data_IF_298411776495
#
_entry.id   IF_298411776495
#
_cell.length_a   1.000
_cell.length_b   1.000
_cell.length_c   1.000
_cell.angle_alpha   90.00
_cell.angle_beta   90.00
_cell.angle_gamma   90.00
#
_symmetry.space_group_name_H-M   'P 1'
#
loop_
_entity.id
_entity.type
_entity.pdbx_description
1 polymer ?
#
# COMPACT_ATOMS: atom_id res chain seq x y z
N UNK A 1 -28.17 -27.72 16.46
CA UNK A 1 -27.28 -27.68 17.64
C UNK A 1 -25.56 -27.91 17.03
N UNK A 2 -25.54 -28.88 16.04
CA UNK A 2 -24.41 -29.37 15.23
C UNK A 2 -23.67 -27.35 15.12
N UNK A 3 -24.40 -26.69 14.33
CA UNK A 3 -23.94 -25.93 13.27
C UNK A 3 -23.89 -24.72 14.94
N UNK A 4 -24.45 -24.55 15.96
CA UNK A 4 -23.66 -23.38 17.24
C UNK A 4 -22.38 -24.24 17.73
N UNK A 5 -22.20 -25.51 18.13
CA UNK A 5 -20.79 -25.90 18.19
C UNK A 5 -20.09 -26.08 17.31
N UNK A 6 -20.09 -25.95 16.05
CA UNK A 6 -19.28 -25.13 14.69
C UNK A 6 -19.16 -23.61 14.70
N UNK A 7 -19.96 -23.07 14.70
CA UNK A 7 -19.47 -21.52 15.37
C UNK A 7 -18.63 -21.44 16.73
N UNK A 8 -18.83 -22.06 17.29
CA UNK A 8 -18.55 -21.74 18.48
C UNK A 8 -16.74 -22.41 18.63
N UNK A 9 -16.36 -23.67 17.60
CA UNK A 9 -14.96 -23.70 17.37
C UNK A 9 -14.15 -22.74 16.64
N UNK A 10 -15.14 -22.56 15.79
CA UNK A 10 -14.55 -21.19 14.79
C UNK A 10 -14.15 -20.02 15.68
N UNK A 11 -15.15 -19.60 16.30
CA UNK A 11 -14.93 -18.32 17.55
C UNK A 11 -13.19 -18.66 18.66
N UNK A 12 -13.60 -19.71 19.01
CA UNK A 12 -12.45 -20.28 19.72
C UNK A 12 -10.72 -20.81 19.22
N UNK A 13 -11.20 -20.49 17.56
CA UNK A 13 -9.63 -20.76 16.67
C UNK A 13 -9.21 -22.57 16.85
N UNK A 14 -10.55 -23.26 17.32
CA UNK A 14 -10.30 -24.90 17.28
C UNK A 14 -10.21 -25.26 16.07
N UNK A 15 -10.77 -24.50 15.20
CA UNK A 15 -11.24 -25.01 13.88
C UNK A 15 -10.85 -23.97 12.67
N UNK A 16 -10.11 -23.78 11.61
CA UNK A 16 -10.41 -22.74 10.64
C UNK A 16 -10.87 -22.72 9.58
N UNK A 17 -11.63 -21.40 9.53
CA UNK A 17 -12.73 -21.41 9.06
C UNK A 17 -13.03 -19.42 8.90
N UNK A 18 -14.43 -19.42 7.95
CA UNK A 18 -14.64 -17.70 7.96
C UNK A 18 -15.84 -17.62 9.38
N UNK A 19 -15.35 -16.71 10.41
CA UNK A 19 -16.33 -16.30 11.34
C UNK A 19 -16.86 -15.42 10.73
N UNK A 20 -16.80 -14.17 10.18
CA UNK A 20 -17.42 -12.68 10.09
C UNK A 20 -16.70 -11.75 9.37
N UNK A 21 -17.75 -11.74 8.34
CA UNK A 21 -16.80 -10.87 6.94
C UNK A 21 -16.38 -10.13 7.25
N UNK A 22 -16.62 -9.11 8.12
CA UNK A 22 -15.40 -8.08 8.33
C UNK A 22 -13.89 -8.26 8.88
N UNK A 23 -13.71 -9.28 9.34
CA UNK A 23 -12.53 -10.04 9.24
C UNK A 23 -12.43 -11.25 8.58
N UNK A 24 -13.19 -11.77 7.89
CA UNK A 24 -12.95 -13.00 7.00
C UNK A 24 -14.23 -13.19 6.23
N UNK A 25 -13.67 -13.22 4.63
CA UNK A 25 -15.09 -13.46 3.81
C UNK A 25 -14.03 -14.69 2.35
N UNK A 26 -14.93 -15.67 2.13
CA UNK A 26 -14.97 -16.28 1.30
C UNK A 26 -14.34 -15.81 -0.19
N UNK A 27 -15.69 -14.62 -0.59
CA UNK A 27 -15.31 -13.94 -1.79
C UNK A 27 -14.27 -13.47 -1.62
N UNK A 28 -13.88 -12.16 -0.61
CA UNK A 28 -13.18 -11.40 -0.44
C UNK A 28 -11.46 -11.98 -0.12
N UNK A 29 -11.50 -13.47 -0.33
CA UNK A 29 -10.55 -14.05 0.10
C UNK A 29 -9.98 -14.22 -1.35
N UNK A 30 -11.38 -14.67 -2.29
CA UNK A 30 -10.50 -15.26 -4.19
C UNK A 30 -10.24 -13.83 -4.66
N UNK A 31 -10.30 -12.95 -4.22
CA UNK A 31 -9.95 -12.24 -4.97
C UNK A 31 -8.49 -11.55 -4.12
N UNK A 32 -8.08 -11.31 -2.94
CA UNK A 32 -7.31 -11.03 -2.30
C UNK A 32 -6.02 -12.25 -2.25
N UNK A 33 -5.95 -13.43 -2.60
CA UNK A 33 -5.75 -14.72 -2.78
C UNK A 33 -5.03 -13.96 -4.56
N UNK A 34 -5.82 -13.89 -5.37
CA UNK A 34 -5.90 -13.61 -6.94
C UNK A 34 -4.54 -12.54 -7.13
N UNK A 35 -4.86 -11.42 -6.34
CA UNK A 35 -3.83 -10.25 -6.30
C UNK A 35 -3.00 -10.20 -6.11
N UNK A 36 -2.22 -11.07 -4.80
CA UNK A 36 -1.43 -11.63 -3.97
C UNK A 36 -0.70 -12.42 -5.52
N UNK A 37 -1.31 -13.45 -6.01
CA UNK A 37 -0.89 -14.32 -7.04
C UNK A 37 -0.14 -13.03 -7.86
N UNK A 38 -1.01 -12.39 -8.56
CA UNK A 38 -0.84 -11.30 -9.68
C UNK A 38 0.74 -10.67 -9.64
N UNK A 39 0.55 -9.97 -8.57
CA UNK A 39 1.86 -9.55 -7.94
C UNK A 39 3.05 -10.36 -7.64
N UNK A 40 2.65 -11.48 -7.08
CA UNK A 40 3.76 -12.52 -6.74
C UNK A 40 4.17 -11.82 -5.09
N UNK A 41 3.12 -11.27 -4.68
CA UNK A 41 3.22 -11.00 -2.88
C UNK A 41 2.70 -12.33 -2.52
N UNK A 42 3.43 -12.85 -0.79
CA UNK A 42 3.17 -13.30 0.35
C UNK A 42 1.31 -13.29 0.38
N UNK A 43 0.83 -12.37 0.43
CA UNK A 43 -0.89 -11.88 0.99
C UNK A 43 -1.37 -10.52 0.30
N UNK A 44 -2.33 -10.59 -0.22
CA UNK A 44 -3.62 -9.27 0.50
C UNK A 44 -4.27 -8.98 0.67
N UNK A 45 -4.60 -7.67 0.58
CA UNK A 45 -6.06 -7.22 1.76
C UNK A 45 -6.64 -6.43 0.63
N UNK A 46 -8.02 -6.65 0.85
CA UNK A 46 -8.82 -5.61 0.26
C UNK A 46 -9.90 -4.62 1.54
N UNK A 47 -9.55 -3.70 0.81
CA UNK A 47 -10.22 -2.64 1.79
C UNK A 47 -11.27 -1.41 1.08
N UNK A 48 -12.01 -0.66 1.69
CA UNK A 48 -13.03 0.02 0.70
C UNK A 48 -12.75 0.85 -0.35
N UNK A 49 -11.60 0.81 -0.31
CA UNK A 49 -10.77 2.26 -1.57
C UNK A 49 -9.84 1.90 -1.94
N UNK A 50 -9.30 2.45 -2.95
CA UNK A 50 -7.56 2.83 -3.59
C UNK A 50 -7.03 3.36 -2.25
N UNK A 51 -7.57 4.53 -1.65
CA UNK A 51 -7.40 5.56 -0.58
C UNK A 51 -7.24 4.92 0.55
N UNK A 52 -8.42 3.85 0.94
CA UNK A 52 -8.68 3.28 2.75
C UNK A 52 -7.09 2.42 2.67
N UNK A 53 -6.48 1.53 1.25
CA UNK A 53 -5.25 0.94 1.30
C UNK A 53 -3.73 1.42 1.60
N UNK A 54 -3.75 2.86 1.70
CA UNK A 54 -3.00 3.90 1.33
C UNK A 54 -2.99 4.36 2.46
N UNK A 55 -3.48 4.85 3.12
CA UNK A 55 -4.41 5.35 4.99
C UNK A 55 -3.88 4.40 5.67
N UNK A 56 -4.24 2.99 5.86
CA UNK A 56 -3.91 2.05 6.28
C UNK A 56 -2.53 1.19 6.25
N UNK A 57 -1.99 1.50 5.44
CA UNK A 57 -0.54 1.06 4.74
C UNK A 57 0.22 1.65 5.44
N UNK A 58 -0.13 3.32 5.59
CA UNK A 58 0.91 4.52 6.43
C UNK A 58 0.31 3.99 7.78
N UNK A 59 -0.58 3.98 8.23
CA UNK A 59 -0.64 4.08 9.95
C UNK A 59 -0.33 2.41 10.63
N UNK A 60 0.08 1.44 9.74
CA UNK A 60 0.35 -0.12 10.46
C UNK A 60 1.65 0.38 10.83
N UNK A 61 2.32 1.35 9.77
CA UNK A 61 3.86 1.61 10.28
C UNK A 61 4.16 2.95 10.73
N UNK A 62 3.26 3.86 10.99
CA UNK A 62 3.73 4.93 11.38
C UNK A 62 3.09 5.13 12.77
N UNK A 63 3.55 5.55 14.09
CA UNK A 63 2.99 6.54 15.04
C UNK A 63 3.18 8.04 15.04
N UNK A 64 2.32 8.59 15.93
CA UNK A 64 1.91 10.07 16.32
C UNK A 64 3.82 10.42 16.25
N UNK A 65 4.33 11.46 15.39
CA UNK A 65 5.66 12.24 15.57
C UNK A 65 6.56 11.19 14.36
N UNK A 66 5.97 10.49 14.02
CA UNK A 66 7.15 9.53 12.53
C UNK A 66 6.75 10.66 11.26
N UNK A 67 7.93 10.08 10.71
CA UNK A 67 7.92 10.99 9.10
C UNK A 67 7.91 9.69 8.01
N UNK A 68 7.16 10.25 6.71
CA UNK A 68 7.55 9.48 5.47
C UNK A 68 7.76 10.08 4.50
N UNK A 69 9.06 9.60 3.98
CA UNK A 69 8.90 10.44 2.44
C UNK A 69 8.19 9.88 1.27
N UNK A 70 7.50 10.86 0.31
CA UNK A 70 6.68 10.68 -0.31
C UNK A 70 7.01 11.40 -1.70
N UNK A 71 7.20 10.79 -2.76
CA UNK A 71 7.21 11.18 -4.52
C UNK A 71 6.00 12.46 -4.27
N UNK A 72 6.40 13.38 -5.34
CA UNK A 72 5.48 14.70 -5.60
C UNK A 72 5.16 14.53 -6.51
N UNK A 73 4.97 13.50 -7.25
CA UNK A 73 3.46 14.09 -8.16
C UNK A 73 3.05 12.54 -7.93
N UNK A 74 1.49 12.60 -7.17
CA UNK A 74 0.95 11.81 -7.04
C UNK A 74 -0.59 12.15 -7.17
N UNK A 75 -1.16 11.26 -7.26
CA UNK A 75 -2.79 11.40 -7.16
C UNK A 75 -3.23 12.70 -6.61
N UNK A 76 -3.99 13.59 -6.73
CA UNK A 76 -4.55 14.85 -5.83
C UNK A 76 -5.36 14.08 -4.60
N UNK A 77 -6.22 13.13 -4.44
CA UNK A 77 -6.42 12.70 -3.22
C UNK A 77 -5.22 12.00 -2.47
N UNK A 78 -4.18 11.46 -2.88
CA UNK A 78 -2.87 10.67 -1.80
C UNK A 78 -2.08 12.27 -1.44
N UNK A 79 -2.21 13.30 -2.55
CA UNK A 79 -1.42 14.56 -1.95
C UNK A 79 -2.25 15.09 -0.79
N UNK A 80 -3.39 15.29 -0.59
CA UNK A 80 -4.15 15.70 0.60
C UNK A 80 -4.18 14.71 1.87
N UNK A 81 -4.10 13.47 1.37
CA UNK A 81 -4.04 12.15 2.84
C UNK A 81 -2.83 12.62 3.12
N UNK A 82 -1.78 12.93 2.75
CA UNK A 82 0.21 13.31 2.88
C UNK A 82 0.29 14.77 3.68
N UNK A 83 -0.80 15.88 3.18
CA UNK A 83 -0.38 17.24 3.38
C UNK A 83 -2.04 17.51 4.34
N UNK A 84 -2.62 17.27 4.29
CA UNK A 84 -4.12 17.17 5.09
C UNK A 84 -4.46 16.60 6.35
N UNK A 85 -4.25 15.20 5.98
CA UNK A 85 -4.96 13.73 6.90
C UNK A 85 -3.96 13.35 7.85
N UNK A 86 -3.16 13.09 7.32
CA UNK A 86 -2.23 12.63 8.28
C UNK A 86 -1.09 13.25 9.24
N UNK A 87 -1.33 14.66 8.89
CA UNK A 87 -0.58 15.73 9.81
C UNK A 87 -1.30 15.64 11.38
N UNK A 88 -2.59 15.64 11.17
CA UNK A 88 -3.97 15.61 12.15
C UNK A 88 -3.58 14.31 12.72
N UNK A 89 -2.59 13.09 12.48
CA UNK A 89 -2.60 12.21 13.60
C UNK A 89 -1.12 12.17 13.53
N UNK A 90 -0.55 13.54 13.34
CA UNK A 90 0.93 13.36 14.07
C UNK A 90 2.08 12.98 12.98
N UNK A 91 1.82 12.18 11.82
CA UNK A 91 2.85 11.62 10.95
C UNK A 91 3.05 12.91 10.07
N UNK A 92 4.19 13.33 9.74
CA UNK A 92 4.54 14.20 8.47
C UNK A 92 4.76 13.53 7.49
N UNK A 93 5.15 14.75 6.42
CA UNK A 93 5.79 14.08 4.85
C UNK A 93 6.29 15.34 4.20
N UNK A 94 8.07 14.66 3.67
CA UNK A 94 8.56 15.09 2.97
C UNK A 94 8.52 14.55 1.22
N UNK A 95 7.83 15.94 0.91
CA UNK A 95 7.90 15.45 -0.83
C UNK A 95 8.66 15.73 -1.55
N UNK A 96 9.25 14.87 -2.62
CA UNK A 96 10.60 14.96 -3.18
C UNK A 96 9.78 14.47 -4.95
N UNK A 97 10.76 14.78 -5.85
CA UNK A 97 10.40 14.74 -7.56
C UNK A 97 10.76 13.35 -7.23
N UNK A 98 10.39 12.59 -8.59
CA UNK A 98 10.17 10.82 -8.26
C UNK A 98 11.59 10.47 -8.87
N UNK A 99 12.36 11.73 -9.44
CA UNK A 99 13.77 11.23 -10.22
C UNK A 99 15.31 11.92 -9.33
N UNK A 100 14.63 12.80 -8.37
CA UNK A 100 15.58 13.33 -7.14
C UNK A 100 16.10 12.07 -6.19
N UNK A 101 16.83 11.08 -6.62
CA UNK A 101 17.37 9.68 -5.81
C UNK A 101 17.98 10.80 -4.38
N UNK A 102 18.82 11.64 -4.52
CA UNK A 102 19.76 12.25 -3.96
C UNK A 102 18.89 13.20 -2.51
N UNK A 103 17.81 13.80 -3.18
CA UNK A 103 16.29 14.42 -2.78
C UNK A 103 15.94 13.18 -1.82
N UNK A 104 15.61 12.27 -2.05
CA UNK A 104 15.15 10.64 -1.24
C UNK A 104 15.88 10.44 -0.26
N UNK A 105 17.34 10.53 -0.71
CA UNK A 105 18.47 9.97 0.39
C UNK A 105 18.55 11.53 1.46
N UNK A 106 18.43 12.59 1.15
CA UNK A 106 18.56 13.98 2.23
C UNK A 106 16.81 13.39 2.83
N UNK A 107 16.19 13.41 2.37
CA UNK A 107 14.71 13.39 2.95
C UNK A 107 14.55 12.61 4.31
N UNK A 108 15.24 11.30 3.94
CA UNK A 108 15.49 10.35 5.37
C UNK A 108 16.05 10.86 6.60
N UNK A 109 15.01 11.06 7.61
CA UNK A 109 15.19 11.15 9.08
C UNK A 109 15.37 10.15 9.79
N UNK A 110 15.40 10.65 10.92
CA UNK A 110 16.00 9.25 12.53
C UNK A 110 14.39 8.31 12.18
N UNK A 111 13.33 9.59 12.60
CA UNK A 111 11.57 8.93 12.64
C UNK A 111 11.34 8.61 11.11
N UNK A 112 12.26 8.11 10.03
CA UNK A 112 11.66 7.97 8.83
C UNK A 112 10.76 6.84 8.83
N UNK A 113 9.63 6.32 8.37
CA UNK A 113 9.35 4.99 8.48
C UNK A 113 9.46 3.94 7.18
N UNK A 114 9.32 5.20 6.11
CA UNK A 114 8.94 4.56 4.58
C UNK A 114 9.11 5.14 3.65
N UNK A 115 9.39 4.77 2.75
CA UNK A 115 9.20 5.28 1.10
C UNK A 115 7.86 5.00 0.43
N UNK A 116 7.08 6.15 -0.09
CA UNK A 116 5.48 6.19 -0.84
C UNK A 116 5.76 6.90 -1.74
N UNK A 117 5.19 6.34 -2.91
CA UNK A 117 5.36 6.83 -4.28
C UNK A 117 4.49 6.01 -5.16
N UNK A 118 4.32 6.98 -6.30
CA UNK A 118 3.03 6.05 -7.46
C UNK A 118 4.67 6.03 -8.69
N UNK A 119 4.45 4.74 -9.43
CA UNK A 119 5.22 3.91 -10.27
C UNK A 119 5.43 5.15 -11.08
N UNK A 120 4.37 5.52 -11.94
CA UNK A 120 3.98 6.25 -12.66
C UNK A 120 2.88 7.33 -12.02
N UNK A 121 3.86 8.83 -11.86
CA UNK A 121 3.39 10.19 -11.55
C UNK A 121 2.03 10.36 -11.62
N UNK A 122 1.39 10.99 -11.49
CA UNK A 122 -0.07 11.28 -11.52
C UNK A 122 0.04 13.39 -11.25
N UNK A 123 -0.30 14.20 -12.60
CA UNK A 123 -0.72 13.83 -14.34
C UNK A 123 0.52 13.76 -14.62
N UNK A 124 1.97 14.25 -14.05
CA UNK A 124 2.92 14.42 -15.37
C UNK A 124 3.67 13.04 -15.59
N UNK A 125 2.52 12.18 -15.31
CA UNK A 125 3.34 10.68 -15.91
C UNK A 125 5.33 10.47 -15.67
N UNK A 126 5.93 11.29 -14.92
CA UNK A 126 7.13 10.80 -14.61
C UNK A 126 7.54 9.67 -13.95
N UNK A 127 8.39 9.07 -14.52
CA UNK A 127 8.58 7.48 -13.84
C UNK A 127 9.54 7.98 -12.72
N UNK A 128 9.07 7.12 -11.86
CA UNK A 128 9.77 7.12 -10.20
C UNK A 128 11.29 6.37 -10.75
N UNK A 129 12.07 6.30 -10.11
CA UNK A 129 13.64 5.72 -10.19
C UNK A 129 13.36 5.34 -9.10
N UNK A 130 12.87 3.59 -9.67
CA UNK A 130 12.23 3.23 -8.23
C UNK A 130 13.66 1.53 -7.92
N UNK A 131 14.12 1.30 -9.01
CA UNK A 131 15.53 0.63 -8.22
C UNK A 131 16.47 1.72 -7.41
N UNK A 132 16.55 2.84 -7.76
CA UNK A 132 17.68 3.58 -6.90
C UNK A 132 17.02 3.83 -5.53
N UNK A 133 15.68 4.25 -5.71
CA UNK A 133 15.09 4.29 -4.10
C UNK A 133 14.79 2.99 -3.55
N UNK A 134 14.52 2.26 -3.46
CA UNK A 134 14.91 0.61 -3.03
C UNK A 134 15.88 0.27 -2.80
N UNK A 135 17.21 0.69 -3.02
CA UNK A 135 18.63 0.67 -2.60
C UNK A 135 18.78 1.40 -1.58
N UNK A 136 18.01 3.03 -1.78
CA UNK A 136 18.49 4.49 -0.58
C UNK A 136 17.40 3.77 0.79
N UNK A 137 16.38 2.99 0.24
CA UNK A 137 15.40 2.61 1.26
C UNK A 137 16.05 1.19 2.57
N UNK A 138 16.70 0.49 1.31
CA UNK A 138 16.94 -1.00 1.91
C UNK A 138 18.52 -0.26 2.74
N UNK A 139 19.49 0.52 2.83
CA UNK A 139 20.47 1.61 3.04
C UNK A 139 19.79 1.99 4.49
N UNK A 140 18.82 2.41 4.71
CA UNK A 140 18.22 3.35 5.55
C UNK A 140 17.47 1.80 6.42
N UNK A 141 17.10 0.85 6.18
CA UNK A 141 16.28 -0.18 6.66
C UNK A 141 15.12 0.15 6.60
N UNK A 142 14.14 0.57 5.76
CA UNK A 142 12.75 1.36 5.93
C UNK A 142 12.15 0.79 4.80
N UNK A 143 10.79 0.19 4.70
CA UNK A 143 10.05 -0.05 3.92
C UNK A 143 10.03 0.66 2.25
N UNK A 144 9.59 0.14 1.14
CA UNK A 144 9.25 0.63 0.04
C UNK A 144 7.87 0.26 -0.42
N UNK A 145 6.87 1.55 -0.29
CA UNK A 145 5.48 1.40 -0.56
C UNK A 145 5.25 1.85 -1.97
N UNK A 146 4.70 1.15 -2.89
CA UNK A 146 4.33 1.58 -4.31
C UNK A 146 2.53 1.48 -4.85
N UNK A 147 2.36 2.61 -5.08
CA UNK A 147 0.82 2.66 -5.84
C UNK A 147 1.17 2.69 -7.16
N UNK A 148 0.76 1.50 -7.87
CA UNK A 148 0.85 0.68 -9.02
C UNK A 148 -0.30 0.41 -9.93
N UNK A 149 -1.21 1.42 -9.33
CA UNK A 149 -2.49 1.54 -10.13
C UNK A 149 -2.85 1.60 -11.77
N UNK A 150 -1.63 2.26 -11.85
CA UNK A 150 -1.86 3.11 -13.31
C UNK A 150 -0.69 1.82 -13.95
N UNK A 151 -0.07 0.81 -13.59
CA UNK A 151 0.27 -0.08 -14.27
C UNK A 151 -0.06 -1.59 -14.40
N UNK A 152 -0.91 -1.69 -13.09
CA UNK A 152 -1.13 -3.02 -13.24
C UNK A 152 -0.43 -4.41 -12.63
N UNK A 153 -0.53 -5.55 -12.28
CA UNK A 153 0.30 -6.73 -12.31
C UNK A 153 1.06 -7.20 -13.84
N UNK A 154 0.22 -6.59 -14.49
CA UNK A 154 -0.04 -7.56 -15.96
C UNK A 154 1.53 -6.33 -16.51
N UNK A 155 1.87 -4.84 -16.50
CA UNK A 155 2.82 -4.17 -16.69
C UNK A 155 4.23 -4.49 -16.20
N UNK A 156 3.92 -4.26 -14.59
CA UNK A 156 4.80 -4.36 -14.05
C UNK A 156 4.70 -4.67 -12.61
N UNK A 157 5.64 -5.78 -11.91
CA UNK A 157 5.31 -5.85 -10.52
C UNK A 157 6.05 -5.32 -9.50
N UNK A 158 6.04 -4.30 -9.20
CA UNK A 158 6.72 -3.72 -7.84
C UNK A 158 7.55 -4.37 -6.98
N UNK A 159 6.94 -5.67 -6.49
CA UNK A 159 7.70 -6.37 -5.83
C UNK A 159 8.85 -7.59 -5.89
N UNK A 160 8.50 -7.77 -7.30
CA UNK A 160 9.80 -8.73 -8.15
C UNK A 160 10.96 -7.46 -8.11
N UNK A 161 10.42 -6.40 -7.93
CA UNK A 161 11.28 -5.15 -8.03
C UNK A 161 11.86 -4.64 -6.91
N UNK A 162 11.70 -4.60 -5.60
CA UNK A 162 12.17 -4.90 -4.24
C UNK A 162 11.35 -3.67 -3.34
N UNK A 163 9.77 -3.26 -3.91
CA UNK A 163 9.17 -2.87 -3.07
C UNK A 163 8.62 -3.94 -2.45
N UNK A 164 8.12 -3.34 -1.02
CA UNK A 164 7.31 -4.08 -0.10
C UNK A 164 5.79 -4.18 0.28
N UNK A 165 5.52 -3.00 0.00
CA UNK A 165 4.07 -2.93 -0.28
C UNK A 165 3.66 -2.47 -1.46
N UNK A 166 2.84 -2.86 -2.10
CA UNK A 166 2.14 -2.61 -3.44
C UNK A 166 0.46 -1.93 -2.82
N UNK A 167 -0.12 -0.82 -3.41
CA UNK A 167 -1.21 -0.80 -3.33
C UNK A 167 -2.04 -0.36 -4.97
N UNK A 168 -2.99 -0.86 -5.12
CA UNK A 168 -4.40 -0.77 -6.03
C UNK A 168 -5.59 -0.30 -6.08
N UNK A 169 -5.60 0.92 -6.24
CA UNK A 169 -7.20 0.88 -6.71
C UNK A 169 -7.80 0.58 -7.88
N UNK A 170 -8.45 -0.70 -7.61
CA UNK A 170 -9.30 -1.87 -8.40
C UNK A 170 -10.01 -0.84 -9.56
N UNK A 171 -10.57 0.34 -8.91
CA UNK A 171 -11.75 1.14 -9.67
C UNK A 171 -11.03 2.03 -11.28
N UNK A 172 -9.87 1.23 -11.31
CA UNK A 172 -8.87 1.97 -12.57
C UNK A 172 -8.62 0.36 -13.37
N UNK A 173 -7.41 0.46 -14.05
CA UNK A 173 -6.95 -0.20 -15.02
C UNK A 173 -7.69 -1.78 -14.00
N UNK A 174 -7.20 -2.48 -13.29
CA UNK A 174 -8.00 -3.98 -13.01
C UNK A 174 -9.09 -4.27 -13.08
N UNK A 175 -10.10 -3.24 -12.64
CA UNK A 175 -11.37 -3.83 -13.23
C UNK A 175 -11.84 -3.44 -14.68
N UNK A 176 -10.85 -2.21 -15.02
CA UNK A 176 -11.00 -1.84 -16.36
C UNK A 176 -12.54 -0.90 -17.00
N UNK A 177 -13.32 -1.44 -16.16
CA UNK A 177 -14.91 -0.93 -16.60
C UNK A 177 -15.35 0.70 -15.73
N UNK A 178 -14.87 0.78 -14.44
CA UNK A 178 -15.68 2.02 -13.68
C UNK A 178 -16.57 1.23 -12.92
N UNK A 179 -16.78 0.36 -12.79
CA UNK A 179 -17.73 -0.05 -11.74
C UNK A 179 -17.67 -0.57 -10.34
N UNK A 180 -16.56 -0.18 -9.91
CA UNK A 180 -15.77 -0.28 -8.78
C UNK A 180 -15.05 1.08 -7.95
#
# INVERSE_FOLDING_TARGET
LGDVYKRQALFNLEQGGHIYSRISNPTVQVLEERVAALEGGTAALATASGMSAIFLAIMTLCNTGDHVVVSSQLYGGTVNLFRLTLPKFGIKATFVKPRDTEGFKKAIQENTKCIFGELVGNPGNELMNMPEIVKIANEAGIPVIIDSTYQTPYLFKPLEHGADIVVHSLTKWMAGHGSS
#
